data_IF_303055433656
#
_entry.id   IF_303055433656
#
_cell.length_a   1.000
_cell.length_b   1.000
_cell.length_c   1.000
_cell.angle_alpha   90.00
_cell.angle_beta   90.00
_cell.angle_gamma   90.00
#
_symmetry.space_group_name_H-M   'P 1'
#
loop_
_entity.id
_entity.type
_entity.pdbx_description
1 polymer ?
#
# COMPACT_ATOMS: atom_id res chain seq x y z
N UNK A 1 16.49 34.04 10.32
CA UNK A 1 16.38 33.58 10.31
C UNK A 1 15.40 32.90 10.70
N UNK A 2 15.05 32.81 10.65
CA UNK A 2 14.76 31.23 11.30
C UNK A 2 13.76 31.08 10.81
N UNK A 3 13.29 30.92 11.18
CA UNK A 3 13.11 30.15 11.62
C UNK A 3 11.72 30.01 11.01
N UNK A 4 11.05 29.97 9.93
CA UNK A 4 10.11 29.33 9.57
C UNK A 4 10.41 27.83 8.63
N UNK A 5 11.76 27.44 8.42
CA UNK A 5 12.28 26.62 8.11
C UNK A 5 12.32 25.43 9.17
N UNK A 6 12.41 25.81 10.63
CA UNK A 6 12.48 24.74 11.46
C UNK A 6 10.78 23.93 11.89
N UNK A 7 10.12 24.36 10.83
CA UNK A 7 9.03 23.82 10.92
C UNK A 7 8.81 22.38 10.17
N UNK A 8 8.66 21.24 10.23
CA UNK A 8 8.41 20.17 8.71
C UNK A 8 7.53 19.09 9.49
N UNK A 9 6.65 19.23 8.13
CA UNK A 9 5.33 18.03 8.39
C UNK A 9 5.72 17.17 7.98
N UNK A 10 4.79 16.27 8.76
CA UNK A 10 5.54 14.86 8.87
C UNK A 10 4.00 13.93 8.43
N UNK A 11 3.91 13.16 7.13
CA UNK A 11 2.98 12.58 7.07
C UNK A 11 2.36 10.87 6.70
N UNK A 12 1.62 10.60 7.67
CA UNK A 12 1.27 8.39 7.42
C UNK A 12 0.93 8.65 6.22
N UNK A 13 1.39 7.58 5.71
CA UNK A 13 0.56 7.11 4.08
C UNK A 13 -0.84 6.06 4.47
N UNK A 14 -0.85 5.52 4.87
CA UNK A 14 -1.92 4.18 4.74
C UNK A 14 -2.75 4.65 5.37
N UNK A 15 -4.55 4.79 5.40
CA UNK A 15 -5.39 5.70 5.46
C UNK A 15 -5.47 6.89 6.72
N UNK A 16 -4.10 7.72 6.17
CA UNK A 16 -4.17 9.14 6.62
C UNK A 16 -4.04 9.91 5.11
N UNK A 17 -3.20 9.79 4.18
CA UNK A 17 -3.18 9.91 2.67
C UNK A 17 -3.88 9.31 1.90
N UNK A 18 -4.05 8.00 1.69
CA UNK A 18 -4.12 6.87 1.33
C UNK A 18 -5.27 6.02 1.93
N UNK A 19 -6.54 5.56 0.91
CA UNK A 19 -7.32 5.34 1.59
C UNK A 19 -7.24 3.48 1.42
N UNK A 20 -6.35 3.01 2.45
CA UNK A 20 -5.45 1.79 2.13
C UNK A 20 -6.53 0.81 2.04
N UNK A 21 -7.77 0.51 3.27
CA UNK A 21 -8.96 0.00 3.14
C UNK A 21 -9.06 -0.29 1.98
N UNK A 22 -9.53 0.39 1.29
CA UNK A 22 -10.27 0.47 0.02
C UNK A 22 -8.96 -0.51 -1.19
N UNK A 23 -7.72 -0.39 -0.73
CA UNK A 23 -7.02 -0.88 -1.65
C UNK A 23 -6.96 -2.46 -1.14
N UNK A 24 -7.29 -3.17 -0.03
CA UNK A 24 -7.14 -4.03 0.16
C UNK A 24 -8.53 -4.64 -0.11
N UNK A 25 -9.84 -3.99 -0.11
CA UNK A 25 -10.79 -4.44 -0.77
C UNK A 25 -11.26 -4.81 -1.59
N UNK A 26 -9.97 -3.69 -2.80
CA UNK A 26 -10.20 -4.17 -4.34
C UNK A 26 -9.20 -5.45 -4.64
N UNK A 27 -8.51 -5.89 -3.80
CA UNK A 27 -7.17 -6.82 -4.06
C UNK A 27 -8.12 -8.20 -3.52
N UNK A 28 -8.89 -7.84 -2.11
CA UNK A 28 -10.13 -9.06 -1.70
C UNK A 28 -10.22 -9.48 -3.12
N UNK A 29 -10.76 -7.92 -3.60
CA UNK A 29 -12.14 -8.99 -4.96
C UNK A 29 -11.67 -9.55 -6.29
N UNK A 30 -10.02 -8.73 -6.67
CA UNK A 30 -8.95 -9.45 -7.58
C UNK A 30 -9.45 -10.89 -7.21
N UNK A 31 -8.73 -11.22 -5.77
CA UNK A 31 -8.26 -12.46 -5.63
C UNK A 31 -9.46 -13.66 -5.32
N UNK A 32 -10.43 -12.97 -5.19
CA UNK A 32 -11.61 -13.69 -5.28
C UNK A 32 -12.34 -14.26 -6.55
N UNK A 33 -12.21 -13.04 -7.78
CA UNK A 33 -12.90 -13.43 -8.75
C UNK A 33 -11.96 -14.15 -9.70
N UNK A 34 -10.37 -14.06 -9.48
CA UNK A 34 -9.37 -14.79 -10.34
C UNK A 34 -9.48 -16.39 -10.16
N UNK A 35 -9.54 -16.20 -8.52
CA UNK A 35 -8.61 -18.05 -7.58
C UNK A 35 -10.07 -18.09 -6.85
N UNK A 36 -10.96 -17.99 -6.52
CA UNK A 36 -12.03 -18.12 -5.55
C UNK A 36 -11.45 -17.63 -3.92
N UNK A 37 -13.08 -17.64 -3.51
CA UNK A 37 -13.06 -17.19 -2.00
C UNK A 37 -12.41 -17.62 -0.97
N UNK A 38 -12.00 -19.59 -1.07
CA UNK A 38 -10.96 -20.04 -0.25
C UNK A 38 -8.98 -19.45 -0.70
N UNK A 39 -8.81 -18.94 -1.98
CA UNK A 39 -7.85 -18.77 -2.49
C UNK A 39 -7.58 -17.13 -1.49
N UNK A 40 -8.83 -16.68 -1.67
CA UNK A 40 -8.46 -15.37 -0.80
C UNK A 40 -8.29 -15.35 0.88
N UNK A 41 -8.89 -16.31 1.07
CA UNK A 41 -8.93 -16.79 2.91
C UNK A 41 -7.26 -16.65 2.78
N UNK A 42 -6.75 -17.47 2.09
CA UNK A 42 -5.24 -18.17 2.36
C UNK A 42 -4.70 -16.95 2.23
N UNK A 43 -4.96 -16.22 1.25
CA UNK A 43 -3.95 -14.72 0.90
C UNK A 43 -3.81 -14.05 2.31
N UNK A 44 -5.11 -13.73 2.95
CA UNK A 44 -5.04 -13.34 4.19
C UNK A 44 -4.42 -13.36 5.14
N UNK A 45 -4.64 -14.85 5.35
CA UNK A 45 -4.03 -15.31 6.30
C UNK A 45 -2.32 -14.99 6.19
N UNK A 46 -2.24 -15.62 5.21
CA UNK A 46 -0.39 -15.29 4.70
C UNK A 46 -0.15 -14.01 5.32
N UNK A 47 -0.59 -13.28 4.91
CA UNK A 47 -0.36 -11.74 4.98
C UNK A 47 -0.22 -11.24 6.32
N UNK A 48 -1.63 -11.36 7.34
CA UNK A 48 -1.91 -11.47 8.75
C UNK A 48 -0.46 -12.06 9.18
N UNK A 49 -0.27 -13.57 9.08
CA UNK A 49 1.33 -13.97 9.76
C UNK A 49 2.38 -12.80 9.10
N UNK A 50 2.45 -12.59 8.42
CA UNK A 50 3.84 -11.90 7.83
C UNK A 50 4.04 -10.56 8.66
N UNK A 51 2.47 -10.11 8.58
CA UNK A 51 2.40 -8.76 9.24
C UNK A 51 2.98 -8.72 10.52
N UNK A 52 2.28 -10.12 11.16
CA UNK A 52 2.90 -10.26 12.62
C UNK A 52 4.50 -10.10 13.28
N UNK A 53 4.88 -11.03 12.29
CA UNK A 53 6.34 -11.57 12.04
C UNK A 53 7.24 -10.05 11.83
N UNK A 54 6.63 -9.05 11.01
CA UNK A 54 7.85 -8.43 10.12
C UNK A 54 7.42 -6.95 11.07
N UNK A 55 6.28 -6.72 11.51
CA UNK A 55 6.15 -5.46 11.95
C UNK A 55 5.33 -4.42 11.16
N UNK A 56 5.34 -5.01 9.77
CA UNK A 56 4.58 -3.80 8.48
C UNK A 56 3.84 -4.91 7.29
N UNK A 57 2.87 -4.28 7.00
CA UNK A 57 2.62 -4.91 5.77
C UNK A 57 3.07 -5.04 4.50
N UNK A 58 3.00 -6.42 4.27
CA UNK A 58 4.20 -6.71 2.79
C UNK A 58 3.26 -7.73 1.67
N UNK A 59 2.30 -6.90 1.31
CA UNK A 59 1.72 -7.58 -0.18
C UNK A 59 2.24 -8.40 -0.91
N UNK A 60 3.22 -7.96 -1.18
CA UNK A 60 4.25 -8.88 -2.22
C UNK A 60 4.79 -9.90 -1.50
N UNK A 61 5.56 -9.78 -0.50
CA UNK A 61 5.77 -11.13 0.39
C UNK A 61 4.57 -12.20 0.37
N UNK A 62 3.74 -11.74 1.05
CA UNK A 62 2.56 -12.81 1.05
C UNK A 62 2.07 -13.28 -0.26
N UNK A 63 1.99 -12.76 -1.59
CA UNK A 63 2.06 -13.56 -2.40
C UNK A 63 3.44 -14.54 -2.99
N UNK A 64 4.22 -14.05 -2.46
CA UNK A 64 5.35 -15.26 -2.44
C UNK A 64 4.90 -16.28 -1.83
N UNK A 65 4.62 -16.22 -0.34
CA UNK A 65 4.25 -17.51 0.05
C UNK A 65 3.39 -17.92 -0.26
N UNK A 66 1.98 -17.51 -0.94
CA UNK A 66 1.12 -17.89 -1.36
C UNK A 66 1.00 -18.38 -2.72
N UNK A 67 2.09 -18.02 -3.34
CA UNK A 67 2.99 -18.89 -5.04
C UNK A 67 3.32 -20.30 -4.51
N UNK A 68 3.71 -20.91 -3.43
CA UNK A 68 5.10 -21.36 -2.84
C UNK A 68 3.33 -22.70 -2.33
N UNK A 69 2.61 -22.07 -1.76
CA UNK A 69 1.51 -22.98 -1.06
C UNK A 69 0.43 -23.81 -2.27
N UNK A 70 -0.04 -22.83 -3.58
CA UNK A 70 -0.51 -22.94 -4.27
C UNK A 70 -0.45 -23.66 -5.36
N UNK A 71 0.82 -23.59 -5.37
CA UNK A 71 1.75 -24.54 -6.83
C UNK A 71 1.44 -23.40 -8.25
N UNK A 72 0.93 -22.32 -7.98
CA UNK A 72 0.79 -21.65 -9.58
C UNK A 72 1.55 -20.16 -9.58
N UNK A 73 2.22 -20.61 -10.29
CA UNK A 73 3.72 -19.15 -10.09
C UNK A 73 2.27 -18.45 -11.44
N UNK A 74 2.05 -18.55 -12.57
CA UNK A 74 1.40 -17.47 -13.26
C UNK A 74 0.48 -16.96 -12.88
N UNK A 75 -0.81 -17.54 -12.02
CA UNK A 75 -1.44 -16.33 -11.05
C UNK A 75 -0.89 -15.65 -10.04
N UNK A 76 0.31 -16.10 -9.55
CA UNK A 76 1.20 -15.02 -8.39
C UNK A 76 1.57 -14.11 -9.16
N UNK A 77 1.89 -13.99 -10.78
CA UNK A 77 2.48 -12.87 -11.40
C UNK A 77 1.60 -11.97 -12.13
N UNK A 78 0.33 -12.89 -11.40
CA UNK A 78 -0.68 -12.05 -12.14
C UNK A 78 -1.13 -10.72 -11.01
N UNK A 79 -1.20 -11.42 -9.84
CA UNK A 79 -1.52 -10.73 -8.65
C UNK A 79 -0.18 -9.65 -8.37
N UNK A 80 0.78 -10.27 -8.65
CA UNK A 80 2.21 -9.34 -8.60
C UNK A 80 1.37 -7.84 -9.49
N UNK A 81 1.54 -8.44 -10.65
CA UNK A 81 1.11 -7.61 -12.36
C UNK A 81 0.04 -6.18 -11.57
N UNK A 82 -0.40 -7.03 -10.79
CA UNK A 82 -2.39 -6.53 -10.50
C UNK A 82 -1.67 -5.18 -9.69
N UNK A 83 -1.05 -5.81 -8.62
CA UNK A 83 -0.32 -4.08 -7.11
C UNK A 83 0.59 -3.72 -7.96
N UNK A 84 1.34 -3.62 -8.79
CA UNK A 84 2.48 -2.94 -9.41
C UNK A 84 1.71 -2.49 -10.10
N UNK A 85 0.75 -2.10 -10.72
CA UNK A 85 -0.19 -1.26 -11.76
C UNK A 85 -1.32 -1.06 -11.16
N UNK A 86 -1.29 -0.74 -9.85
CA UNK A 86 -2.84 -0.64 -9.19
C UNK A 86 -2.43 0.73 -9.03
N UNK A 87 -3.63 1.49 -9.55
CA UNK A 87 -3.97 2.85 -9.47
C UNK A 87 -4.01 3.25 -7.85
N UNK A 88 -2.75 3.54 -7.23
CA UNK A 88 -2.65 4.37 -6.08
C UNK A 88 -3.39 5.93 -5.81
N UNK A 89 -3.44 6.68 -7.04
CA UNK A 89 -3.73 7.83 -7.06
C UNK A 89 -5.00 8.23 -7.17
N UNK A 90 -5.60 7.39 -7.46
CA UNK A 90 -7.65 7.27 -7.63
C UNK A 90 -7.49 6.96 -5.73
N UNK A 91 -6.98 5.80 -5.08
CA UNK A 91 -7.36 5.97 -3.96
C UNK A 91 -7.01 6.73 -2.77
N UNK A 92 -6.29 7.79 -3.27
CA UNK A 92 -5.97 9.22 -1.65
C UNK A 92 -7.41 9.41 -1.34
N UNK A 93 -7.24 9.98 -0.54
CA UNK A 93 -8.23 10.90 0.48
C UNK A 93 -8.71 11.98 -0.17
N UNK A 94 -9.80 12.53 -0.63
CA UNK A 94 -10.58 14.05 -0.91
C UNK A 94 -9.60 14.91 -0.51
N UNK A 95 -8.44 15.90 -1.09
CA UNK A 95 -8.47 16.79 -0.12
C UNK A 95 -7.16 16.64 0.44
N UNK A 96 -6.51 14.76 0.28
CA UNK A 96 -5.16 14.85 0.60
C UNK A 96 -4.15 15.70 -0.46
N UNK A 97 -4.06 15.76 -1.62
CA UNK A 97 -2.69 16.79 -2.58
C UNK A 97 -2.99 18.09 -1.85
N UNK A 98 -4.41 19.11 -1.97
CA UNK A 98 -4.31 20.28 -1.26
C UNK A 98 -4.04 20.41 -0.19
N UNK A 99 -3.69 19.66 0.97
CA UNK A 99 -4.01 19.60 1.64
C UNK A 99 -2.21 19.64 2.09
N UNK A 100 -1.48 19.24 1.25
CA UNK A 100 -0.03 18.87 1.39
C UNK A 100 1.17 20.77 0.61
N UNK A 101 0.08 20.31 -0.06
CA UNK A 101 0.50 21.73 -0.85
C UNK A 101 -0.03 23.44 -0.06
N UNK A 102 -0.88 22.85 0.66
CA UNK A 102 -0.84 23.77 1.97
C UNK A 102 -0.05 24.29 2.46
N UNK A 103 0.38 22.95 3.41
CA UNK A 103 1.56 22.87 4.51
C UNK A 103 2.99 23.10 3.89
N UNK A 104 2.69 22.69 2.52
CA UNK A 104 4.36 23.27 2.13
C UNK A 104 4.58 24.50 2.16
N UNK A 105 3.68 25.30 1.94
CA UNK A 105 3.91 26.95 1.99
C UNK A 105 4.78 27.63 3.43
N UNK A 106 4.55 26.16 4.27
CA UNK A 106 4.84 27.37 5.83
C UNK A 106 6.14 25.72 6.28
N UNK A 107 6.76 25.22 5.57
CA UNK A 107 7.99 24.18 5.67
C UNK A 107 7.67 22.90 4.65
N UNK A 108 8.71 22.13 5.02
CA UNK A 108 9.13 21.04 4.14
C UNK A 108 7.90 19.90 4.07
N UNK A 109 7.72 18.83 3.41
CA UNK A 109 6.74 18.01 3.94
C UNK A 109 7.19 16.57 3.74
N UNK A 110 7.19 15.81 4.58
CA UNK A 110 8.26 14.57 4.42
C UNK A 110 7.10 13.94 4.87
N UNK A 111 6.93 12.58 3.83
CA UNK A 111 5.97 11.38 4.29
C UNK A 111 7.31 10.16 5.11
N UNK A 112 6.49 9.67 5.92
CA UNK A 112 6.99 8.67 6.79
C UNK A 112 5.62 7.40 6.76
N UNK A 113 6.39 6.24 5.79
CA UNK A 113 5.56 5.30 5.92
C UNK A 113 6.16 3.98 5.85
N UNK A 114 5.46 2.70 6.40
CA UNK A 114 5.93 1.48 6.59
C UNK A 114 5.73 0.53 5.91
N UNK A 115 6.22 -0.29 5.25
CA UNK A 115 5.76 -0.99 4.28
C UNK A 115 6.90 -1.65 3.27
N UNK A 116 6.58 -1.94 2.52
CA UNK A 116 7.42 -3.12 1.81
C UNK A 116 8.46 -2.16 0.39
N UNK A 117 9.38 -2.60 0.23
CA UNK A 117 10.57 -1.39 -0.32
C UNK A 117 9.78 -0.90 -2.18
N UNK A 118 8.67 -1.90 -2.35
CA UNK A 118 8.60 -1.66 -3.93
C UNK A 118 7.20 -0.76 -4.01
N UNK A 119 6.17 -1.06 -3.05
CA UNK A 119 4.67 -0.82 -3.17
C UNK A 119 4.80 0.49 -2.87
N UNK A 120 5.62 0.86 -1.57
CA UNK A 120 5.16 2.55 -0.77
C UNK A 120 5.73 3.08 -1.97
N UNK A 121 6.62 3.42 -2.24
CA UNK A 121 7.45 4.16 -3.40
C UNK A 121 6.81 4.26 -4.19
N UNK A 122 6.00 3.47 -4.57
CA UNK A 122 4.74 3.45 -5.47
C UNK A 122 3.66 4.20 -5.19
N UNK A 123 3.33 3.98 -4.16
CA UNK A 123 2.06 4.52 -3.45
C UNK A 123 2.56 6.26 -3.04
N UNK A 124 3.82 6.59 -3.20
CA UNK A 124 3.95 7.69 -3.04
C UNK A 124 4.33 9.17 -4.45
N UNK A 125 5.02 8.12 -4.81
CA UNK A 125 5.22 8.46 -6.50
C UNK A 125 4.06 8.57 -7.34
N UNK A 126 3.13 8.02 -7.20
CA UNK A 126 1.68 7.92 -8.37
C UNK A 126 0.58 8.99 -7.15
N UNK A 127 0.66 9.24 -6.29
CA UNK A 127 0.04 10.02 -5.14
C UNK A 127 0.47 11.50 -5.34
#
# INVERSE_FOLDING_TARGET
MTDASSVVFLFDVDNTLLDNDRVQDDLDRHITDVFGADAAKSYWKIYEDLREKLGYADYLGAIQRFRLECGDELRAQDLAAYLLEYDFAARLYPGAPDAILHLARFGPCVVLSDGDVVLQPRKISVS
#
